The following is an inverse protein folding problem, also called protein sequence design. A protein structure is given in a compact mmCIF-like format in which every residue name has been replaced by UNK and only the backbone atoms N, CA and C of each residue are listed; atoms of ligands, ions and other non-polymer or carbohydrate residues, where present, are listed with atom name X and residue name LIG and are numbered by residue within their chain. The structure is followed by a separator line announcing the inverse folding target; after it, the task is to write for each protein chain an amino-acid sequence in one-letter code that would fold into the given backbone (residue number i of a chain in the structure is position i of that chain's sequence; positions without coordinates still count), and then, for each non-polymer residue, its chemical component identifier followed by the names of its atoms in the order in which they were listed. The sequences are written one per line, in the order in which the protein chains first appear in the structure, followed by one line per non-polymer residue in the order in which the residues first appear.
data_IF_224212877212
#
_entry.id   IF_224212877212
#
_cell.length_a   1.000
_cell.length_b   1.000
_cell.length_c   1.000
_cell.angle_alpha   90.00
_cell.angle_beta   90.00
_cell.angle_gamma   90.00
#
_symmetry.space_group_name_H-M   'P 1'
#
loop_
_entity.id
_entity.type
_entity.pdbx_description
1 polymer ?
#
# COMPACT_ATOMS: atom_id res chain seq x y z
N UNK A 1 -35.32 -30.16 -25.68
CA UNK A 1 -34.08 -29.69 -25.95
C UNK A 1 -33.35 -28.48 -26.05
N UNK A 2 -33.97 -27.47 -26.11
CA UNK A 2 -33.61 -25.99 -26.06
C UNK A 2 -33.44 -25.70 -24.42
N UNK A 3 -34.13 -26.06 -23.31
CA UNK A 3 -34.15 -25.21 -22.17
C UNK A 3 -32.79 -26.13 -21.44
N UNK A 4 -32.73 -27.45 -21.28
CA UNK A 4 -31.48 -28.69 -21.72
C UNK A 4 -30.08 -27.48 -21.81
N UNK A 5 -30.12 -27.36 -22.60
CA UNK A 5 -28.72 -26.20 -23.19
C UNK A 5 -28.53 -25.19 -22.71
N UNK A 6 -29.81 -24.30 -22.41
CA UNK A 6 -29.48 -23.09 -21.24
C UNK A 6 -29.33 -23.43 -20.11
N UNK A 7 -29.51 -24.60 -19.20
CA UNK A 7 -29.46 -25.05 -17.99
C UNK A 7 -27.80 -25.39 -17.83
N UNK A 8 -27.77 -25.94 -18.72
CA UNK A 8 -25.83 -26.43 -18.89
C UNK A 8 -24.78 -25.27 -19.66
N UNK A 9 -25.37 -24.03 -20.26
CA UNK A 9 -24.75 -23.03 -20.58
C UNK A 9 -24.19 -22.18 -19.03
N UNK A 10 -25.72 -22.25 -18.31
CA UNK A 10 -25.21 -21.12 -16.85
C UNK A 10 -24.50 -22.12 -16.21
N UNK A 11 -24.63 -23.09 -16.06
CA UNK A 11 -23.88 -23.81 -15.10
C UNK A 11 -22.30 -24.14 -15.72
N UNK A 12 -21.88 -23.84 -16.88
CA UNK A 12 -20.62 -23.44 -16.74
C UNK A 12 -19.62 -22.45 -16.70
N UNK A 13 -20.66 -21.72 -16.96
CA UNK A 13 -20.72 -19.56 -16.70
C UNK A 13 -20.33 -19.65 -15.31
N UNK A 14 -21.14 -20.23 -14.40
CA UNK A 14 -20.94 -20.09 -12.80
C UNK A 14 -19.73 -21.42 -12.56
N UNK A 15 -19.17 -21.96 -12.85
CA UNK A 15 -17.93 -22.61 -12.47
C UNK A 15 -16.71 -22.07 -13.38
N UNK A 16 -16.91 -20.94 -14.50
CA UNK A 16 -16.44 -20.47 -14.73
C UNK A 16 -15.24 -19.09 -13.90
N UNK A 17 -16.84 -18.79 -12.96
CA UNK A 17 -16.63 -17.66 -12.01
C UNK A 17 -16.02 -17.86 -11.00
N UNK A 18 -16.76 -19.36 -10.39
CA UNK A 18 -16.31 -19.41 -9.50
C UNK A 18 -14.48 -19.89 -9.36
N UNK A 19 -14.32 -20.29 -10.55
CA UNK A 19 -12.64 -20.64 -10.41
C UNK A 19 -11.78 -19.70 -10.57
N UNK A 20 -12.44 -18.36 -10.82
CA UNK A 20 -11.55 -16.93 -11.15
C UNK A 20 -11.61 -16.67 -9.21
N UNK A 21 -12.75 -17.00 -8.76
CA UNK A 21 -12.15 -16.28 -7.19
C UNK A 21 -10.99 -17.04 -6.42
N UNK A 22 -11.02 -18.64 -6.35
CA UNK A 22 -10.50 -19.43 -6.17
C UNK A 22 -8.86 -19.14 -6.38
N UNK A 23 -8.89 -18.51 -7.18
CA UNK A 23 -7.72 -18.07 -7.59
C UNK A 23 -6.75 -16.46 -7.30
N UNK A 24 -7.57 -16.04 -6.63
CA UNK A 24 -7.05 -15.31 -5.84
C UNK A 24 -6.49 -14.75 -4.57
N UNK A 25 -7.18 -16.62 -3.98
CA UNK A 25 -7.00 -16.56 -2.51
C UNK A 25 -5.53 -17.08 -2.08
N UNK A 26 -4.92 -17.92 -3.11
CA UNK A 26 -3.57 -18.92 -3.09
C UNK A 26 -2.69 -18.19 -3.38
N UNK A 27 -2.54 -16.77 -3.00
CA UNK A 27 -1.45 -15.83 -2.98
C UNK A 27 -0.99 -15.21 -2.39
N UNK A 28 -1.60 -15.41 -0.94
CA UNK A 28 -1.38 -14.70 0.25
C UNK A 28 0.03 -15.62 0.87
N UNK A 29 1.10 -15.08 0.55
CA UNK A 29 2.67 -14.95 1.43
C UNK A 29 3.73 -14.57 0.84
N UNK A 30 3.34 -13.39 -0.03
CA UNK A 30 4.48 -12.53 -0.06
C UNK A 30 3.85 -10.69 -0.47
N UNK A 31 4.25 -9.88 0.43
CA UNK A 31 3.46 -9.23 0.67
C UNK A 31 3.89 -7.99 0.12
N UNK A 32 3.54 -7.13 -0.96
CA UNK A 32 3.39 -5.38 -0.93
C UNK A 32 2.32 -4.95 -0.19
N UNK A 33 1.92 -4.82 1.05
CA UNK A 33 0.98 -4.54 1.64
C UNK A 33 1.20 -2.37 1.90
N UNK A 34 1.40 -2.16 0.87
CA UNK A 34 2.04 -0.77 0.94
C UNK A 34 1.63 -0.06 2.56
N UNK A 35 1.81 0.53 3.08
CA UNK A 35 1.72 0.92 4.78
C UNK A 35 1.14 2.47 4.89
N UNK A 36 0.19 2.69 5.22
CA UNK A 36 -0.22 4.22 4.93
C UNK A 36 -0.07 4.80 6.46
N UNK A 37 0.25 6.11 6.84
CA UNK A 37 0.46 7.13 7.78
C UNK A 37 -0.06 8.00 8.11
N UNK A 38 -0.53 8.88 9.14
CA UNK A 38 -0.54 10.02 8.95
C UNK A 38 0.05 10.83 9.58
N UNK A 39 0.95 11.87 9.08
CA UNK A 39 1.69 12.59 9.77
C UNK A 39 1.16 13.97 9.42
N UNK A 40 1.57 15.00 10.75
CA UNK A 40 2.20 16.18 10.86
C UNK A 40 2.52 16.75 9.50
N UNK A 41 1.81 17.51 8.56
CA UNK A 41 2.58 18.32 7.29
C UNK A 41 3.72 19.49 8.00
N UNK A 42 4.75 19.45 7.17
CA UNK A 42 5.64 20.48 7.38
C UNK A 42 5.01 21.69 6.47
N UNK A 43 4.66 22.97 7.14
CA UNK A 43 4.33 24.10 6.54
C UNK A 43 5.10 25.64 6.72
N UNK A 44 5.39 25.84 5.52
CA UNK A 44 6.25 26.97 5.67
C UNK A 44 5.38 28.37 5.81
N UNK A 45 5.92 29.40 6.57
CA UNK A 45 5.45 30.27 7.07
C UNK A 45 4.80 31.19 6.34
N UNK A 46 5.65 31.45 4.91
CA UNK A 46 5.04 32.29 3.93
C UNK A 46 3.39 31.41 3.17
N UNK A 47 3.38 30.32 3.49
CA UNK A 47 2.72 29.00 2.56
C UNK A 47 1.47 28.36 3.76
N UNK A 48 0.94 29.16 5.17
CA UNK A 48 0.35 28.35 5.72
C UNK A 48 -0.46 27.42 5.27
N UNK A 49 -1.12 27.37 4.15
CA UNK A 49 -2.46 26.39 3.80
C UNK A 49 -1.73 25.48 2.54
N UNK A 50 -0.17 25.06 2.62
CA UNK A 50 -0.12 24.27 1.43
C UNK A 50 0.93 23.09 2.78
N UNK A 51 1.12 21.81 2.37
CA UNK A 51 1.97 21.07 2.84
C UNK A 51 3.49 21.24 2.00
N UNK A 52 4.68 21.12 2.95
CA UNK A 52 6.00 21.13 2.26
C UNK A 52 6.79 20.05 2.20
N UNK A 53 6.61 19.42 0.76
CA UNK A 53 7.00 18.54 0.03
C UNK A 53 8.72 18.41 0.47
N UNK A 54 9.08 18.22 1.09
CA UNK A 54 11.05 18.20 1.73
C UNK A 54 11.70 17.46 0.55
N UNK A 55 11.04 16.21 -0.05
CA UNK A 55 11.96 15.90 -1.07
C UNK A 55 11.88 16.42 -2.45
N UNK A 56 11.51 16.97 -2.46
CA UNK A 56 10.91 18.21 -3.94
C UNK A 56 10.80 19.41 -3.70
N UNK A 57 11.85 19.93 -2.31
CA UNK A 57 11.80 21.09 -2.01
C UNK A 57 10.54 22.24 -3.08
N UNK A 58 9.19 21.98 -2.40
CA UNK A 58 8.33 22.31 -3.10
C UNK A 58 6.76 22.56 -1.81
N UNK A 59 6.44 23.32 -2.19
CA UNK A 59 4.80 23.29 -1.28
C UNK A 59 3.83 22.65 -2.42
N UNK A 60 2.78 22.19 -1.90
CA UNK A 60 1.93 20.82 -2.12
C UNK A 60 0.61 21.10 -2.00
N UNK A 61 -0.54 21.30 -2.91
CA UNK A 61 -1.93 21.83 -2.01
C UNK A 61 -2.45 21.19 -1.79
N UNK A 62 -3.58 20.75 -0.52
CA UNK A 62 -4.49 19.78 -0.23
C UNK A 62 -5.17 19.32 -1.30
N UNK A 63 -5.01 17.99 -1.37
CA UNK A 63 -5.92 16.89 -2.00
C UNK A 63 -5.08 16.56 -3.13
N UNK A 64 -3.56 17.22 -3.63
CA UNK A 64 -1.87 16.65 -4.15
C UNK A 64 -1.50 15.98 -3.71
N UNK A 65 -0.70 15.01 -4.29
CA UNK A 65 0.04 13.71 -4.33
C UNK A 65 1.82 14.12 -4.84
N UNK A 66 2.74 13.60 -4.26
CA UNK A 66 3.78 13.82 -4.78
C UNK A 66 4.67 12.46 -4.85
N UNK A 67 5.43 12.06 -5.30
CA UNK A 67 6.45 10.46 -5.02
C UNK A 67 7.50 10.99 -4.16
N UNK A 68 8.26 10.17 -3.20
CA UNK A 68 9.49 10.32 -2.08
C UNK A 68 10.59 10.25 -2.66
N UNK A 69 10.71 9.83 -3.56
CA UNK A 69 11.97 9.53 -4.49
C UNK A 69 13.32 10.94 -3.80
N UNK A 70 14.09 9.70 -3.61
CA UNK A 70 14.88 9.08 -3.84
C UNK A 70 14.39 7.54 -2.55
N UNK A 71 13.24 7.81 -1.80
CA UNK A 71 12.39 6.83 -0.85
C UNK A 71 11.12 6.30 -1.79
N UNK A 72 11.13 4.96 -1.30
CA UNK A 72 10.13 3.97 -2.43
C UNK A 72 8.74 4.45 -1.46
N UNK A 73 8.00 5.68 -1.99
CA UNK A 73 6.57 6.22 -1.47
C UNK A 73 6.20 7.08 -1.71
N UNK A 74 4.96 7.48 -1.47
CA UNK A 74 4.04 8.72 -1.97
C UNK A 74 3.55 9.47 -1.02
N UNK A 75 3.51 10.90 -0.73
CA UNK A 75 2.74 11.44 0.18
C UNK A 75 1.45 12.30 -0.29
N UNK A 76 0.63 12.19 0.29
CA UNK A 76 -0.37 13.08 -0.12
C UNK A 76 -0.44 14.31 1.06
N UNK A 77 -0.91 15.69 0.51
CA UNK A 77 -1.39 16.68 1.47
C UNK A 77 -3.01 16.29 1.73
N UNK A 78 -3.54 16.01 2.81
CA UNK A 78 -4.64 16.43 3.35
C UNK A 78 -4.68 17.50 4.42
N UNK A 79 -6.07 17.99 4.31
CA UNK A 79 -6.29 19.11 5.21
C UNK A 79 -7.32 18.40 6.47
N UNK A 80 -6.92 17.94 7.52
CA UNK A 80 -8.06 17.35 8.47
C UNK A 80 -9.35 18.53 9.03
N UNK A 81 -10.37 17.73 9.50
CA UNK A 81 -11.46 18.71 9.92
C UNK A 81 -11.83 19.23 10.30
N UNK A 82 -10.55 19.46 11.75
CA UNK A 82 -9.92 20.85 12.44
C UNK A 82 -9.39 21.98 11.95
N UNK A 83 -8.80 21.62 10.32
CA UNK A 83 -7.68 22.82 9.77
C UNK A 83 -6.64 22.35 10.29
N UNK A 84 -6.36 22.02 10.06
CA UNK A 84 -4.82 21.41 10.26
C UNK A 84 -4.25 20.56 9.02
N UNK A 85 -3.07 20.69 8.52
CA UNK A 85 -2.78 20.20 7.41
C UNK A 85 -1.60 18.87 7.72
N UNK A 86 -1.96 17.78 7.18
CA UNK A 86 -1.04 16.12 7.47
C UNK A 86 -1.11 15.92 6.40
N UNK A 87 0.38 15.33 6.18
CA UNK A 87 0.93 14.54 5.18
C UNK A 87 0.13 13.00 5.24
N UNK A 88 -0.44 12.13 4.01
CA UNK A 88 -0.82 10.66 4.32
C UNK A 88 0.24 10.37 3.41
N UNK A 89 1.46 9.62 3.93
CA UNK A 89 2.55 8.76 3.57
C UNK A 89 1.81 7.36 3.27
N UNK A 90 2.18 7.20 2.34
CA UNK A 90 2.18 5.89 2.14
C UNK A 90 3.52 5.07 1.36
N UNK A 91 4.10 4.30 1.84
CA UNK A 91 5.22 3.63 1.48
C UNK A 91 5.39 2.03 1.32
N UNK A 92 6.52 1.43 1.92
CA UNK A 92 7.08 -0.22 1.77
C UNK A 92 6.31 -0.56 3.23
N UNK A 93 6.48 0.18 4.32
CA UNK A 93 6.40 -0.18 5.64
C UNK A 93 7.46 -0.37 6.03
N UNK A 94 7.72 -1.10 7.57
CA UNK A 94 9.02 -1.59 7.97
C UNK A 94 9.77 -2.94 7.19
N UNK A 95 11.26 -2.72 6.88
CA UNK A 95 12.03 -3.75 7.10
C UNK A 95 11.71 -4.82 7.70
N UNK A 96 11.87 -6.53 7.00
CA UNK A 96 11.39 -7.45 8.25
C UNK A 96 12.55 -7.49 9.27
N UNK A 97 12.56 -8.55 9.95
CA UNK A 97 14.24 -8.74 11.02
C UNK A 97 14.78 -9.57 10.12
N UNK A 98 16.06 -9.16 10.03
CA UNK A 98 17.46 -9.71 9.39
C UNK A 98 17.17 -11.27 9.85
N UNK A 99 17.22 -12.04 8.52
CA UNK A 99 16.99 -13.50 8.64
C UNK A 99 18.03 -13.92 7.14
N UNK A 100 19.23 -14.71 7.49
CA UNK A 100 20.48 -15.25 6.98
C UNK A 100 19.57 -15.86 5.33
N UNK A 101 18.17 -16.88 6.00
CA UNK A 101 17.82 -17.46 4.88
C UNK A 101 16.93 -17.04 4.24
N UNK A 102 16.85 -15.70 3.96
CA UNK A 102 16.06 -14.72 2.69
C UNK A 102 17.15 -13.56 2.31
N UNK A 103 16.78 -13.40 1.26
CA UNK A 103 17.91 -12.32 0.61
C UNK A 103 16.81 -11.31 0.10
N UNK A 104 17.18 -10.76 -0.28
CA UNK A 104 16.20 -9.59 -1.63
C UNK A 104 16.25 -9.95 -2.52
N UNK A 105 15.17 -10.18 -3.12
CA UNK A 105 15.19 -10.72 -4.62
C UNK A 105 15.72 -9.73 -5.58
N UNK A 106 16.73 -9.77 -7.14
CA UNK A 106 17.09 -9.50 -7.79
C UNK A 106 15.23 -8.82 -9.03
N UNK A 107 14.25 -9.53 -8.33
CA UNK A 107 13.03 -8.50 -8.86
C UNK A 107 12.98 -7.31 -8.41
N UNK A 108 13.80 -7.24 -7.57
CA UNK A 108 13.53 -5.56 -6.80
C UNK A 108 13.73 -4.69 -7.37
N UNK A 109 13.30 -3.68 -8.65
CA UNK A 109 13.49 -2.64 -8.77
C UNK A 109 13.03 -1.73 -8.49
N UNK A 110 14.27 -0.63 -7.51
CA UNK A 110 14.48 0.31 -6.42
C UNK A 110 14.10 1.79 -7.06
N UNK A 111 14.33 1.69 -8.37
CA UNK A 111 14.05 2.95 -9.32
C UNK A 111 13.17 3.25 -9.78
N UNK A 112 11.97 2.43 -9.76
CA UNK A 112 10.68 1.94 -10.62
C UNK A 112 9.81 2.92 -9.52
N UNK A 113 8.63 3.48 -10.10
CA UNK A 113 7.51 4.22 -9.26
C UNK A 113 7.18 3.35 -8.41
N UNK A 114 6.84 4.22 -7.28
CA UNK A 114 5.73 3.56 -6.06
C UNK A 114 4.65 3.30 -6.65
N UNK A 115 3.89 1.57 -6.47
CA UNK A 115 4.47 0.92 -5.17
C UNK A 115 5.84 -0.10 -5.70
N UNK A 116 5.97 -0.24 -6.98
CA UNK A 116 6.71 -1.09 -8.14
C UNK A 116 7.72 -1.40 -6.94
N UNK A 117 8.70 0.11 -6.55
CA UNK A 117 10.02 0.26 -6.01
C UNK A 117 9.86 -0.63 -4.30
N UNK A 118 9.18 -1.23 -4.26
CA UNK A 118 9.23 -1.72 -2.66
C UNK A 118 9.79 -3.14 -2.54
N UNK A 119 10.44 -3.43 -1.51
CA UNK A 119 11.63 -4.71 -2.16
C UNK A 119 10.64 -5.88 -1.89
N UNK A 120 11.34 -6.63 -2.73
CA UNK A 120 10.81 -8.31 -2.76
C UNK A 120 11.61 -8.87 -2.18
N UNK A 121 11.27 -10.07 -1.12
CA UNK A 121 12.04 -11.26 -0.76
C UNK A 121 11.65 -12.28 -0.96
N UNK A 122 13.40 -13.01 -1.52
CA UNK A 122 13.30 -14.53 -1.94
C UNK A 122 13.68 -15.03 -0.12
N UNK A 123 12.84 -16.09 0.10
CA UNK A 123 13.48 -17.35 1.07
C UNK A 123 13.67 -18.66 1.06
N UNK A 124 14.54 -19.56 1.68
CA UNK A 124 14.76 -20.86 1.55
C UNK A 124 13.45 -21.23 1.77
N UNK A 125 12.66 -22.29 1.42
CA UNK A 125 11.43 -22.91 1.88
C UNK A 125 11.16 -23.10 2.82
N UNK A 126 9.74 -22.73 3.35
CA UNK A 126 9.23 -23.12 4.66
C UNK A 126 9.75 -21.37 5.47
N UNK A 127 10.71 -20.84 5.60
CA UNK A 127 11.21 -19.52 5.92
C UNK A 127 10.20 -18.23 5.80
N UNK A 128 9.40 -18.05 6.62
CA UNK A 128 8.50 -16.85 6.52
C UNK A 128 9.68 -15.75 7.23
N UNK A 129 9.61 -14.30 6.60
CA UNK A 129 9.75 -13.31 7.17
C UNK A 129 9.22 -12.73 8.17
N UNK A 130 9.71 -12.22 9.88
CA UNK A 130 9.35 -11.68 10.70
C UNK A 130 9.29 -10.57 10.45
N UNK A 131 8.21 -9.73 10.46
CA UNK A 131 8.40 -8.02 10.63
C UNK A 131 8.21 -7.45 11.95
N UNK A 132 9.21 -6.31 12.70
CA UNK A 132 8.97 -5.25 13.44
C UNK A 132 7.41 -5.42 14.06
N UNK A 133 7.09 -5.64 15.06
CA UNK A 133 5.75 -4.77 15.42
C UNK A 133 5.75 -3.61 15.25
N UNK A 134 4.81 -2.54 14.98
CA UNK A 134 4.29 -1.67 14.84
C UNK A 134 3.15 -0.89 15.93
N UNK A 135 3.64 -0.22 16.51
CA UNK A 135 2.61 0.20 17.84
C UNK A 135 1.39 0.62 16.67
N UNK A 136 0.27 -0.32 16.85
CA UNK A 136 -0.78 0.35 15.88
C UNK A 136 -1.54 1.11 17.25
N UNK A 137 -1.69 2.10 15.88
CA UNK A 137 -2.85 3.57 16.89
C UNK A 137 -4.43 3.04 17.01
N UNK A 138 -5.33 2.85 17.81
CA UNK A 138 -6.56 2.42 18.21
C UNK A 138 -6.89 2.76 16.95
N UNK A 139 -7.79 1.74 16.89
CA UNK A 139 -8.77 1.91 15.85
C UNK A 139 -9.81 3.50 15.70
N UNK A 140 -10.01 3.94 14.80
CA UNK A 140 -10.74 5.25 14.61
C UNK A 140 -12.09 5.11 15.33
N UNK A 141 -12.49 5.13 16.33
CA UNK A 141 -13.84 5.70 17.44
C UNK A 141 -14.89 5.91 16.16
N UNK A 142 -15.56 4.90 16.00
CA UNK A 142 -17.06 5.16 14.84
C UNK A 142 -17.38 6.21 15.82
N UNK A 143 -17.66 7.45 14.88
CA UNK A 143 -18.82 8.19 15.43
C UNK A 143 -20.00 7.78 14.62
N UNK A 144 -20.84 7.13 15.49
CA UNK A 144 -22.18 7.03 15.36
C UNK A 144 -23.19 8.74 15.01
N UNK A 145 -23.35 7.95 13.58
CA UNK A 145 -23.89 9.04 13.14
C UNK A 145 -25.49 8.92 13.92
#
# INVERSE_FOLDING_TARGET
MRALLAVAGVALICAVWAAEEKKKDAAEEDRPKTFKRLIPADVLRDFPGMCFASTKCATIEPGHSWDLAPFCGRSTCIKSEDGHLLELVEDCGPLPKQNPKCKLSDKTNKTAPFPDCCPQFECEAGVKLEYPEIPTPPPPKEEKA
#
